data_IF_678546431266
#
_entry.id   IF_678546431266
#
_cell.length_a   1.000
_cell.length_b   1.000
_cell.length_c   1.000
_cell.angle_alpha   90.00
_cell.angle_beta   90.00
_cell.angle_gamma   90.00
#
_symmetry.space_group_name_H-M   'P 1'
#
loop_
_entity.id
_entity.type
_entity.pdbx_description
1 polymer ?
#
# COMPACT_ATOMS: atom_id res chain seq x y z
N UNK A 1 14.57 -17.15 -11.68
CA UNK A 1 12.97 -17.71 -11.37
C UNK A 1 12.82 -16.74 -9.71
N UNK A 2 14.07 -16.39 -8.84
CA UNK A 2 13.51 -15.78 -7.80
C UNK A 2 13.45 -14.50 -7.81
N UNK A 3 14.35 -13.68 -8.84
CA UNK A 3 13.59 -12.25 -9.36
C UNK A 3 11.93 -12.29 -9.64
N UNK A 4 11.71 -13.12 -10.28
CA UNK A 4 9.94 -12.78 -10.33
C UNK A 4 9.35 -13.03 -9.55
N UNK A 5 9.64 -13.93 -8.38
CA UNK A 5 8.82 -14.61 -6.95
C UNK A 5 8.70 -13.27 -6.23
N UNK A 6 10.21 -12.49 -6.07
CA UNK A 6 10.34 -11.65 -4.95
C UNK A 6 9.81 -10.36 -5.73
N UNK A 7 9.72 -9.97 -7.05
CA UNK A 7 9.02 -9.06 -7.36
C UNK A 7 6.94 -9.37 -7.52
N UNK A 8 6.40 -10.33 -7.82
CA UNK A 8 5.12 -10.60 -7.47
C UNK A 8 4.68 -11.01 -5.70
N UNK A 9 5.77 -10.76 -5.17
CA UNK A 9 5.58 -10.79 -3.45
C UNK A 9 5.52 -9.48 -2.98
N UNK A 10 6.58 -8.53 -3.81
CA UNK A 10 6.27 -7.09 -3.50
C UNK A 10 4.83 -6.30 -4.05
N UNK A 11 4.40 -6.71 -5.29
CA UNK A 11 3.17 -6.38 -5.78
C UNK A 11 1.95 -6.76 -5.08
N UNK A 12 2.04 -8.10 -4.65
CA UNK A 12 0.55 -8.42 -3.83
C UNK A 12 0.93 -8.15 -2.60
N UNK A 13 2.34 -7.94 -1.40
CA UNK A 13 2.42 -7.06 -0.55
C UNK A 13 1.56 -5.99 -0.49
N UNK A 14 1.91 -4.80 -1.35
CA UNK A 14 1.74 -3.43 -1.13
C UNK A 14 0.37 -3.06 -0.80
N UNK A 15 -0.97 -3.88 -1.28
CA UNK A 15 -2.06 -3.45 -0.67
C UNK A 15 -2.13 -4.10 0.95
N UNK A 16 -2.00 -5.11 1.46
CA UNK A 16 -2.01 -5.08 2.81
C UNK A 16 -1.54 -4.35 3.18
N UNK A 17 0.01 -4.36 2.86
CA UNK A 17 1.01 -3.24 3.89
C UNK A 17 0.34 -2.20 4.01
N UNK A 18 -0.45 -1.45 3.21
CA UNK A 18 -0.04 -0.06 2.93
C UNK A 18 -1.57 -0.03 3.91
N UNK A 19 -2.47 -0.79 3.71
CA UNK A 19 -3.94 -0.73 4.71
C UNK A 19 -3.40 -0.67 6.40
N UNK A 20 -2.83 -1.91 6.03
CA UNK A 20 -2.40 -1.52 8.09
C UNK A 20 -1.68 -0.67 8.30
N UNK A 21 -1.12 0.06 7.54
CA UNK A 21 0.02 0.85 7.89
C UNK A 21 -0.98 1.90 7.77
N UNK A 22 -2.12 2.33 7.15
CA UNK A 22 -2.79 3.82 6.84
C UNK A 22 -3.58 3.61 8.64
N UNK A 23 -4.39 1.97 8.78
CA UNK A 23 -4.93 2.04 9.77
C UNK A 23 -4.98 2.14 10.95
N UNK A 24 -3.61 1.55 11.24
CA UNK A 24 -2.45 2.04 12.64
C UNK A 24 -2.33 3.25 12.79
N UNK A 25 -2.08 4.15 11.46
CA UNK A 25 -1.47 5.31 11.61
C UNK A 25 -3.23 6.05 12.70
N UNK A 26 -4.28 5.77 11.77
CA UNK A 26 -5.42 6.58 12.41
C UNK A 26 -5.73 5.81 13.35
N UNK A 27 -5.52 4.78 13.96
CA UNK A 27 -6.03 4.28 15.31
C UNK A 27 -4.70 4.63 16.42
N UNK A 28 -3.37 5.20 16.03
CA UNK A 28 -2.31 5.62 17.16
C UNK A 28 -2.50 7.14 16.92
N UNK A 29 -2.52 7.54 15.71
CA UNK A 29 -2.37 9.65 15.47
C UNK A 29 -0.64 9.48 15.66
N UNK A 30 0.24 8.25 15.24
CA UNK A 30 1.36 8.52 14.66
C UNK A 30 1.50 8.26 13.24
N UNK A 31 2.44 9.42 12.64
CA UNK A 31 2.83 9.61 11.12
C UNK A 31 3.62 8.48 10.47
N UNK A 32 4.43 8.24 11.80
CA UNK A 32 5.87 6.78 11.21
C UNK A 32 5.23 5.99 10.69
N UNK A 33 3.81 5.54 10.34
CA UNK A 33 3.74 4.10 10.07
C UNK A 33 3.24 4.75 8.43
N UNK A 34 3.22 5.98 7.93
CA UNK A 34 3.46 6.31 6.38
C UNK A 34 4.39 6.20 5.77
N UNK A 35 5.84 5.61 7.11
CA UNK A 35 7.10 4.99 5.96
C UNK A 35 7.20 3.86 5.21
N UNK A 36 6.00 2.94 5.59
CA UNK A 36 5.59 1.87 4.71
C UNK A 36 5.74 2.65 3.34
N UNK A 37 4.81 3.61 3.08
CA UNK A 37 4.56 4.57 1.33
C UNK A 37 6.27 4.71 0.83
N UNK A 38 7.34 4.73 1.51
CA UNK A 38 8.48 4.59 0.72
C UNK A 38 8.81 3.61 0.33
N UNK A 39 8.35 2.38 0.87
CA UNK A 39 8.84 1.12 0.82
C UNK A 39 7.96 0.68 -0.97
N UNK A 40 7.08 1.44 -0.82
CA UNK A 40 6.12 1.10 -2.02
C UNK A 40 6.51 2.11 -2.94
N UNK A 41 7.04 3.05 -3.05
CA UNK A 41 6.92 4.24 -3.57
C UNK A 41 6.88 4.29 -5.42
N UNK A 42 7.56 3.24 -5.69
CA UNK A 42 8.35 2.84 -7.09
C UNK A 42 6.60 2.17 -7.48
N UNK A 43 5.66 1.43 -6.94
CA UNK A 43 4.26 1.38 -7.62
C UNK A 43 3.30 2.37 -7.44
N UNK A 44 3.64 3.18 -6.30
CA UNK A 44 2.31 4.49 -6.04
C UNK A 44 2.76 5.78 -7.28
N UNK A 45 4.16 5.94 -7.60
CA UNK A 45 4.46 6.46 -8.69
C UNK A 45 3.91 6.31 -10.15
N UNK A 46 3.40 5.09 -10.40
CA UNK A 46 2.47 4.52 -11.45
C UNK A 46 1.55 5.16 -11.68
N UNK A 47 0.85 5.79 -10.94
CA UNK A 47 -0.37 7.01 -10.84
C UNK A 47 -1.63 5.98 -10.81
N UNK A 48 -2.81 6.56 -10.96
CA UNK A 48 -3.98 6.27 -10.66
C UNK A 48 -4.64 5.20 -11.43
N UNK A 49 -4.26 5.29 -12.56
CA UNK A 49 -4.34 4.41 -14.12
C UNK A 49 -3.54 3.19 -14.02
N UNK A 50 -3.07 3.02 -12.83
CA UNK A 50 -2.52 1.43 -12.72
C UNK A 50 -2.76 0.88 -12.23
N UNK A 51 -3.35 -0.38 -12.49
CA UNK A 51 -3.98 -1.52 -12.12
C UNK A 51 -3.45 -1.98 -10.71
N UNK A 52 -2.33 -1.68 -10.83
CA UNK A 52 -1.38 -2.08 -9.01
C UNK A 52 -2.26 -0.59 -8.16
N UNK A 53 -2.78 0.71 -8.52
CA UNK A 53 -3.29 1.37 -7.89
C UNK A 53 -4.74 0.78 -7.37
N UNK A 54 -5.12 0.20 -8.39
CA UNK A 54 -6.43 -0.21 -8.10
C UNK A 54 -6.84 -1.66 -7.30
N UNK A 55 -5.44 -2.07 -7.43
CA UNK A 55 -5.18 -3.09 -6.28
C UNK A 55 -5.16 -2.69 -4.85
N UNK A 56 -4.23 -1.88 -5.31
CA UNK A 56 -4.10 -0.56 -3.61
C UNK A 56 -5.22 -0.30 -2.88
N UNK A 57 -5.87 0.15 -4.01
CA UNK A 57 -6.92 0.80 -3.10
C UNK A 57 -7.88 0.23 -2.47
N UNK A 58 -8.59 -1.09 -3.46
CA UNK A 58 -9.16 -1.71 -3.09
C UNK A 58 -9.00 -2.54 -1.93
N UNK A 59 -8.08 -2.77 -1.14
CA UNK A 59 -7.66 -3.19 0.15
C UNK A 59 -7.63 -2.20 1.04
N UNK A 60 -7.13 -0.74 0.91
CA UNK A 60 -7.25 0.53 1.71
C UNK A 60 -8.65 0.57 1.74
N UNK A 61 -9.75 0.99 1.27
CA UNK A 61 -10.85 1.40 0.72
C UNK A 61 -11.78 0.52 1.50
N UNK A 62 -12.21 -0.77 0.17
CA UNK A 62 -12.94 -1.71 0.68
C UNK A 62 -12.18 -2.96 1.70
N UNK A 63 -11.55 -3.19 1.49
CA UNK A 63 -11.34 -4.16 2.75
C UNK A 63 -10.77 -3.48 4.29
N UNK A 64 -9.74 -2.44 4.37
CA UNK A 64 -10.05 -2.02 5.73
C UNK A 64 -10.47 -0.79 5.96
N UNK A 65 -11.51 -0.42 5.24
CA UNK A 65 -12.13 0.68 5.04
C UNK A 65 -10.95 1.97 5.71
N UNK A 66 -9.88 2.17 5.71
CA UNK A 66 -8.59 3.16 6.19
C UNK A 66 -8.50 3.97 4.74
N UNK A 67 -7.93 5.36 4.78
CA UNK A 67 -7.70 6.45 4.41
C UNK A 67 -6.49 6.84 4.16
N UNK A 68 -5.44 6.78 3.17
CA UNK A 68 -4.22 6.79 3.06
C UNK A 68 -4.03 9.02 3.38
N UNK A 69 -2.85 9.33 3.25
CA UNK A 69 -2.33 10.60 3.45
C UNK A 69 -3.49 11.12 2.27
N UNK A 70 -4.10 12.25 2.64
CA UNK A 70 -4.20 12.94 1.72
C UNK A 70 -3.66 13.79 1.02
#
# INVERSE_FOLDING_TARGET
>A
MSVIYLSLLYVLSSGPVLAIAFRLREATGWDGFYGAMLVYYPLLALGHDSPIMAYVEWWVVDVFHTVGPG
#
